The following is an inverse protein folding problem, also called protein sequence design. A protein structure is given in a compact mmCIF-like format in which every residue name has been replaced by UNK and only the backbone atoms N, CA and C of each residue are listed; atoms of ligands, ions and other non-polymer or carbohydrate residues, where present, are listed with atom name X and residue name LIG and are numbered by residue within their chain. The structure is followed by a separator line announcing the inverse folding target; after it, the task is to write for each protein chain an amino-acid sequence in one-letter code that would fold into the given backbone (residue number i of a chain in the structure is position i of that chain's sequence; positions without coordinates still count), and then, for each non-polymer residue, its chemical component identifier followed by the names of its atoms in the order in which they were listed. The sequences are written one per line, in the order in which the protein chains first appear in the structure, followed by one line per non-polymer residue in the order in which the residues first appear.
data_IF_677527394943
#
_entry.id   IF_677527394943
#
_cell.length_a   1.000
_cell.length_b   1.000
_cell.length_c   1.000
_cell.angle_alpha   90.00
_cell.angle_beta   90.00
_cell.angle_gamma   90.00
#
_symmetry.space_group_name_H-M   'P 1'
#
loop_
_entity.id
_entity.type
_entity.pdbx_description
1 polymer ?
#
# COMPACT_ATOMS: atom_id res chain seq x y z
N UNK A 1 -87.97 4.63 38.50
CA UNK A 1 -87.93 4.33 40.52
C UNK A 1 -88.18 3.10 41.03
N UNK A 2 -86.65 3.25 41.52
CA UNK A 2 -86.13 2.24 42.62
C UNK A 2 -85.73 0.50 42.44
N UNK A 3 -84.57 0.17 42.42
CA UNK A 3 -83.95 -0.53 43.21
C UNK A 3 -84.34 -2.14 43.14
N UNK A 4 -83.19 -3.02 42.63
CA UNK A 4 -82.89 -4.72 43.09
C UNK A 4 -81.73 -5.37 42.67
N UNK A 5 -80.46 -5.25 42.46
CA UNK A 5 -79.68 -6.08 43.74
C UNK A 5 -79.58 -7.19 42.88
N UNK A 6 -78.71 -8.07 42.89
CA UNK A 6 -77.69 -9.18 42.91
C UNK A 6 -78.28 -10.31 42.75
N UNK A 7 -77.83 -11.38 41.85
CA UNK A 7 -77.53 -12.58 42.47
C UNK A 7 -75.71 -13.03 41.14
N UNK A 8 -74.76 -13.46 42.05
CA UNK A 8 -74.20 -14.14 41.78
C UNK A 8 -74.40 -15.31 41.14
N UNK A 9 -73.67 -16.25 39.98
CA UNK A 9 -73.33 -17.44 40.04
C UNK A 9 -72.53 -17.82 38.68
N UNK A 10 -71.19 -18.08 39.32
CA UNK A 10 -70.11 -18.67 39.20
C UNK A 10 -70.09 -19.86 38.14
N UNK A 11 -69.51 -19.23 37.03
CA UNK A 11 -68.57 -19.84 35.94
C UNK A 11 -67.22 -19.53 35.66
N UNK A 12 -66.73 -20.36 36.36
CA UNK A 12 -64.64 -20.42 36.32
C UNK A 12 -65.02 -21.45 35.44
N UNK A 13 -64.47 -21.05 33.78
CA UNK A 13 -64.58 -22.26 32.81
C UNK A 13 -62.87 -21.51 32.21
N UNK A 14 -62.09 -22.09 32.63
CA UNK A 14 -60.83 -21.90 31.27
C UNK A 14 -60.56 -21.36 30.23
N UNK A 15 -60.29 -20.10 30.84
CA UNK A 15 -59.39 -19.52 29.62
C UNK A 15 -57.77 -19.84 29.71
N UNK A 16 -57.37 -21.05 29.16
CA UNK A 16 -56.54 -21.91 29.06
C UNK A 16 -55.73 -20.78 27.90
N UNK A 17 -55.00 -20.06 28.66
CA UNK A 17 -54.09 -19.09 27.74
C UNK A 17 -53.30 -20.05 27.37
N UNK A 18 -53.15 -20.16 25.86
CA UNK A 18 -52.38 -21.03 25.13
C UNK A 18 -51.26 -19.95 24.87
N UNK A 19 -50.43 -20.00 25.59
CA UNK A 19 -48.67 -19.27 25.50
C UNK A 19 -48.46 -20.53 24.17
N UNK A 20 -48.47 -20.49 23.22
CA UNK A 20 -47.58 -21.19 22.31
C UNK A 20 -46.55 -20.29 22.47
N UNK A 21 -45.74 -20.72 23.24
CA UNK A 21 -44.14 -20.86 23.14
C UNK A 21 -43.63 -21.22 22.47
N UNK A 22 -44.26 -20.79 21.22
CA UNK A 22 -43.36 -21.37 19.34
C UNK A 22 -41.59 -21.33 20.41
N UNK A 23 -41.50 -22.42 20.87
CA UNK A 23 -39.50 -23.08 20.65
C UNK A 23 -39.72 -22.71 19.18
N UNK A 24 -38.96 -21.39 18.93
CA UNK A 24 -37.97 -21.67 17.12
C UNK A 24 -37.58 -23.43 17.56
N UNK A 25 -37.80 -23.64 16.62
CA UNK A 25 -37.22 -24.71 16.07
C UNK A 25 -35.93 -24.33 16.03
N UNK A 26 -34.94 -24.38 16.48
CA UNK A 26 -33.34 -24.69 16.26
C UNK A 26 -33.26 -24.85 15.05
N UNK A 27 -33.49 -24.43 13.87
CA UNK A 27 -33.06 -24.96 11.99
C UNK A 27 -31.91 -26.10 12.51
N UNK A 28 -32.22 -27.15 11.99
CA UNK A 28 -31.11 -28.15 11.92
C UNK A 28 -30.01 -27.34 11.32
N UNK A 29 -29.08 -27.58 11.32
CA UNK A 29 -27.22 -27.27 11.31
C UNK A 29 -26.70 -28.22 10.17
N UNK A 30 -26.03 -27.64 9.50
CA UNK A 30 -25.33 -29.06 8.90
C UNK A 30 -23.88 -28.05 8.71
N UNK A 31 -22.43 -28.67 9.28
CA UNK A 31 -21.23 -28.60 8.55
C UNK A 31 -21.31 -28.54 7.33
N UNK A 32 -20.48 -27.28 6.85
CA UNK A 32 -19.84 -27.24 5.35
C UNK A 32 -18.25 -27.35 5.63
N UNK A 33 -17.42 -27.86 4.96
CA UNK A 33 -16.15 -27.67 4.59
C UNK A 33 -15.40 -27.20 3.33
N UNK A 34 -15.21 -25.97 3.88
CA UNK A 34 -14.32 -25.52 2.46
C UNK A 34 -12.91 -25.67 2.55
N UNK A 35 -12.65 -27.09 1.86
CA UNK A 35 -11.37 -27.15 1.80
C UNK A 35 -10.08 -26.22 1.17
N UNK A 36 -10.60 -25.55 -0.17
CA UNK A 36 -10.00 -24.74 -0.59
C UNK A 36 -11.31 -23.95 -1.37
N UNK A 37 -10.93 -22.30 -1.35
CA UNK A 37 -11.73 -21.49 -2.00
C UNK A 37 -10.80 -20.58 -2.75
N UNK A 38 -10.96 -19.78 -3.97
CA UNK A 38 -10.21 -19.05 -4.62
C UNK A 38 -11.32 -18.22 -5.60
N UNK A 39 -12.14 -16.84 -5.02
CA UNK A 39 -12.08 -15.57 -6.38
C UNK A 39 -11.15 -15.34 -6.87
N UNK A 40 -11.28 -14.88 -8.20
CA UNK A 40 -10.47 -14.08 -9.05
C UNK A 40 -11.59 -13.26 -9.89
N UNK A 41 -10.64 -12.16 -10.06
CA UNK A 41 -11.76 -11.19 -11.01
C UNK A 41 -10.57 -10.89 -11.95
N UNK A 42 -11.66 -10.15 -13.09
CA UNK A 42 -11.24 -9.72 -14.53
C UNK A 42 -11.94 -8.68 -14.67
N UNK A 43 -11.83 -7.38 -15.54
CA UNK A 43 -12.58 -6.54 -15.82
C UNK A 43 -12.97 -6.82 -17.52
N UNK A 44 -12.07 -6.79 -18.64
CA UNK A 44 -12.09 -7.34 -19.86
C UNK A 44 -11.98 -8.69 -20.47
N UNK A 45 -10.47 -9.13 -19.94
CA UNK A 45 -10.30 -10.25 -20.28
C UNK A 45 -9.97 -11.08 -19.08
N UNK A 46 -10.89 -12.45 -19.34
CA UNK A 46 -10.89 -13.62 -18.20
C UNK A 46 -9.57 -14.44 -17.87
N UNK A 47 -8.51 -14.20 -18.71
CA UNK A 47 -6.81 -14.77 -18.05
C UNK A 47 -6.33 -13.75 -17.96
N UNK A 48 -6.62 -12.57 -17.79
CA UNK A 48 -6.06 -11.28 -16.50
C UNK A 48 -6.83 -11.63 -15.05
N UNK A 49 -7.63 -12.32 -14.77
CA UNK A 49 -8.28 -12.09 -13.77
C UNK A 49 -6.78 -12.00 -12.71
N UNK A 50 -7.26 -11.46 -11.83
CA UNK A 50 -6.68 -11.32 -10.17
C UNK A 50 -7.11 -11.56 -9.20
N UNK A 51 -6.31 -12.29 -8.08
CA UNK A 51 -7.02 -13.36 -7.26
C UNK A 51 -7.41 -11.36 -6.08
N UNK A 52 -8.06 -12.25 -4.61
CA UNK A 52 -8.21 -10.76 -4.17
C UNK A 52 -6.94 -11.39 -2.87
N UNK A 53 -5.87 -10.83 -2.44
CA UNK A 53 -5.01 -11.61 -1.93
C UNK A 53 -4.67 -10.94 -0.20
N UNK A 54 -4.27 -11.35 0.37
CA UNK A 54 -4.00 -10.89 2.17
C UNK A 54 -5.02 -10.05 2.68
N UNK A 55 -6.13 -10.22 2.04
CA UNK A 55 -7.53 -9.32 2.25
C UNK A 55 -8.60 -9.74 3.95
N UNK A 56 -8.51 -9.30 4.72
CA UNK A 56 -9.64 -9.55 5.50
C UNK A 56 -11.09 -10.42 5.17
N UNK A 57 -11.60 -11.66 5.69
CA UNK A 57 -12.33 -12.16 4.68
C UNK A 57 -13.41 -12.36 6.06
N UNK A 58 -14.64 -12.63 5.97
CA UNK A 58 -15.68 -12.98 6.39
C UNK A 58 -16.92 -14.32 5.43
N UNK A 59 -17.20 -15.04 6.15
CA UNK A 59 -17.86 -16.07 5.35
C UNK A 59 -19.16 -15.38 6.06
N UNK A 60 -20.05 -15.79 5.49
CA UNK A 60 -21.63 -15.43 5.95
C UNK A 60 -22.91 -15.69 5.10
N UNK A 61 -24.04 -16.05 5.06
CA UNK A 61 -25.01 -16.34 4.41
C UNK A 61 -26.18 -15.22 4.55
N UNK A 62 -27.55 -15.34 3.59
CA UNK A 62 -28.57 -14.45 4.12
C UNK A 62 -29.70 -15.36 3.91
N UNK A 63 -30.86 -15.43 5.18
CA UNK A 63 -32.06 -15.68 5.51
C UNK A 63 -33.13 -15.97 4.14
N UNK A 64 -34.04 -16.26 4.64
CA UNK A 64 -35.45 -16.14 3.16
C UNK A 64 -35.61 -14.78 3.45
N UNK A 65 -35.49 -14.16 4.74
CA UNK A 65 -35.95 -12.66 4.60
C UNK A 65 -35.01 -11.66 4.21
N UNK A 66 -33.82 -11.89 3.42
CA UNK A 66 -32.93 -11.37 2.97
C UNK A 66 -31.47 -11.04 4.28
N UNK A 67 -32.04 -11.55 5.73
CA UNK A 67 -31.20 -11.01 6.48
C UNK A 67 -29.68 -11.37 6.60
N UNK A 68 -28.65 -10.68 6.95
CA UNK A 68 -27.12 -10.82 6.63
C UNK A 68 -27.22 -12.14 8.11
N UNK A 69 -26.38 -12.82 7.61
CA UNK A 69 -25.71 -13.64 9.49
C UNK A 69 -24.20 -13.93 8.90
N UNK A 70 -23.19 -13.83 9.86
CA UNK A 70 -21.58 -14.25 9.55
C UNK A 70 -21.65 -15.32 10.63
N UNK A 71 -20.94 -16.08 10.18
CA UNK A 71 -20.72 -17.30 10.00
C UNK A 71 -19.15 -17.78 10.60
N UNK A 72 -17.95 -16.65 10.07
CA UNK A 72 -16.73 -15.93 10.30
C UNK A 72 -16.35 -15.33 9.97
N UNK A 73 -15.72 -14.05 11.04
CA UNK A 73 -15.27 -12.94 10.29
C UNK A 73 -13.55 -12.55 11.12
N UNK A 74 -12.82 -13.87 11.24
CA UNK A 74 -11.62 -13.70 11.68
C UNK A 74 -10.41 -14.29 10.27
N UNK A 75 -11.16 -14.45 9.52
CA UNK A 75 -10.43 -14.96 8.49
C UNK A 75 -9.48 -14.05 7.60
N UNK A 76 -8.28 -14.66 6.37
CA UNK A 76 -7.54 -13.64 5.66
C UNK A 76 -7.86 -14.49 4.67
N UNK A 77 -7.96 -14.22 3.40
CA UNK A 77 -7.30 -14.80 2.15
C UNK A 77 -5.81 -14.69 2.36
N UNK A 78 -4.97 -15.97 1.53
CA UNK A 78 -3.52 -16.09 1.81
C UNK A 78 -2.71 -15.29 0.60
N UNK A 79 -1.61 -15.45 0.02
CA UNK A 79 -0.79 -14.86 -0.95
C UNK A 79 -1.39 -15.05 -2.65
N UNK A 80 -2.17 -16.11 -2.40
CA UNK A 80 -2.41 -16.59 -3.48
C UNK A 80 -4.02 -16.13 -3.72
N UNK A 81 -4.67 -15.52 -2.69
CA UNK A 81 -5.74 -15.02 -2.95
C UNK A 81 -6.95 -16.36 -1.68
N UNK A 82 -6.55 -17.83 -1.70
CA UNK A 82 -7.08 -18.42 -1.23
C UNK A 82 -7.18 -18.10 0.41
N UNK A 83 -8.91 -19.47 0.17
CA UNK A 83 -9.59 -19.61 1.72
C UNK A 83 -9.14 -20.90 1.73
N UNK A 84 -8.76 -21.90 3.09
CA UNK A 84 -8.60 -23.06 3.26
C UNK A 84 -8.90 -23.52 4.31
N UNK A 85 -9.21 -24.53 4.56
CA UNK A 85 -9.26 -25.42 5.90
C UNK A 85 -10.50 -24.91 7.10
N UNK A 86 -11.56 -24.25 6.75
CA UNK A 86 -12.28 -23.85 6.69
C UNK A 86 -13.72 -24.33 7.32
N UNK A 87 -14.03 -24.68 8.50
CA UNK A 87 -15.60 -25.49 8.80
C UNK A 87 -16.34 -24.10 8.74
N UNK A 88 -18.33 -24.32 8.77
CA UNK A 88 -18.91 -23.18 9.18
C UNK A 88 -19.73 -24.11 9.18
N UNK A 89 -20.87 -24.00 9.88
CA UNK A 89 -21.98 -24.63 10.22
C UNK A 89 -23.32 -23.60 9.38
N UNK A 90 -24.40 -24.44 8.79
CA UNK A 90 -25.25 -23.27 8.63
C UNK A 90 -26.33 -24.15 7.89
N UNK A 91 -27.76 -23.36 9.00
CA UNK A 91 -28.89 -23.97 8.74
C UNK A 91 -29.31 -24.94 7.06
N UNK A 92 -29.79 -25.68 7.28
CA UNK A 92 -29.97 -27.10 6.41
C UNK A 92 -31.19 -26.40 5.33
N UNK A 93 -31.69 -25.39 4.97
CA UNK A 93 -32.05 -24.40 4.14
C UNK A 93 -31.32 -23.46 3.39
N UNK A 94 -30.23 -23.26 3.74
CA UNK A 94 -29.10 -22.49 3.79
C UNK A 94 -28.60 -23.32 2.47
N UNK A 95 -28.62 -22.55 1.28
CA UNK A 95 -28.25 -23.69 -0.24
C UNK A 95 -26.59 -22.62 -0.68
N UNK A 96 -26.45 -21.52 0.17
CA UNK A 96 -25.19 -20.57 -0.48
C UNK A 96 -24.32 -19.96 0.10
N UNK A 97 -23.47 -20.22 0.51
CA UNK A 97 -22.35 -19.00 1.49
C UNK A 97 -21.79 -18.07 0.53
N UNK A 98 -21.48 -17.00 1.45
CA UNK A 98 -20.72 -15.84 0.88
C UNK A 98 -19.45 -15.46 1.17
N UNK A 99 -18.60 -15.09 0.32
CA UNK A 99 -16.96 -14.66 0.94
C UNK A 99 -16.82 -13.03 0.76
N UNK A 100 -17.31 -12.53 1.72
CA UNK A 100 -17.48 -11.17 1.56
C UNK A 100 -15.42 -10.60 2.09
N UNK A 101 -14.87 -10.06 1.22
CA UNK A 101 -13.12 -9.76 1.59
C UNK A 101 -13.49 -8.02 1.63
N UNK A 102 -13.04 -8.10 2.57
CA UNK A 102 -12.62 -6.58 3.29
C UNK A 102 -11.07 -6.10 2.66
N UNK A 103 -10.77 -4.80 1.54
CA UNK A 103 -9.74 -4.71 1.66
C UNK A 103 -8.82 -3.57 2.29
N UNK A 104 -8.90 -4.56 3.10
CA UNK A 104 -7.82 -3.92 4.63
C UNK A 104 -7.37 -5.21 5.57
N UNK A 105 -6.09 -4.54 6.30
CA UNK A 105 -5.31 -5.35 7.12
C UNK A 105 -4.71 -4.31 7.78
N UNK A 106 -4.60 -4.92 9.33
CA UNK A 106 -4.13 -3.66 10.52
C UNK A 106 -2.50 -3.14 10.21
N UNK A 107 -2.06 -3.94 9.84
CA UNK A 107 -0.79 -4.01 9.75
C UNK A 107 -0.26 -3.35 8.37
N UNK A 108 -1.22 -3.00 7.51
CA UNK A 108 -1.03 -2.50 6.45
C UNK A 108 -1.80 -1.14 5.72
N UNK A 109 -2.95 -1.46 5.76
CA UNK A 109 -4.48 -0.40 5.92
C UNK A 109 -5.11 -0.46 5.04
N UNK A 110 -5.87 0.18 4.39
CA UNK A 110 -6.96 -0.25 3.77
C UNK A 110 -7.22 0.74 2.45
N UNK A 111 -8.40 0.15 1.69
CA UNK A 111 -8.78 0.74 0.70
C UNK A 111 -9.61 1.32 0.68
N UNK A 112 -10.13 2.86 0.57
CA UNK A 112 -11.86 3.35 0.70
C UNK A 112 -11.92 3.92 -0.43
N UNK A 113 -12.86 4.11 -0.81
CA UNK A 113 -14.11 4.79 -1.96
C UNK A 113 -14.05 6.29 -1.55
N UNK A 114 -14.81 7.23 -2.42
CA UNK A 114 -14.83 8.14 -2.72
C UNK A 114 -15.97 9.17 -1.18
N UNK A 115 -16.23 8.38 -0.86
CA UNK A 115 -17.27 8.38 0.39
C UNK A 115 -16.17 8.62 1.66
N UNK A 116 -15.39 7.79 1.97
CA UNK A 116 -14.56 7.26 2.85
C UNK A 116 -14.98 5.70 3.56
N UNK A 117 -15.58 5.04 2.41
CA UNK A 117 -15.97 3.77 2.96
C UNK A 117 -15.12 2.41 2.86
N UNK A 118 -14.58 1.49 3.35
CA UNK A 118 -13.61 1.06 3.01
C UNK A 118 -14.47 -0.28 1.59
N UNK A 119 -13.52 -0.58 0.73
CA UNK A 119 -14.11 -1.59 -0.32
C UNK A 119 -14.42 -2.80 0.29
N UNK A 120 -15.58 -3.82 -0.26
CA UNK A 120 -16.02 -4.67 0.15
C UNK A 120 -16.48 -5.68 -0.56
N UNK A 121 -16.07 -6.48 -1.51
CA UNK A 121 -16.50 -7.25 -2.51
C UNK A 121 -16.79 -8.50 -1.85
N UNK A 122 -18.04 -8.87 -2.54
CA UNK A 122 -18.78 -10.28 -1.75
C UNK A 122 -19.03 -11.53 -3.04
N UNK A 123 -18.69 -12.23 -3.09
CA UNK A 123 -18.71 -13.65 -4.18
C UNK A 123 -19.36 -14.63 -3.16
N UNK A 124 -20.53 -15.40 -3.89
CA UNK A 124 -21.56 -16.05 -3.48
C UNK A 124 -21.56 -17.92 -4.25
N UNK A 125 -21.50 -18.49 -3.27
CA UNK A 125 -21.15 -19.96 -3.57
C UNK A 125 -21.73 -20.92 -3.63
N UNK A 126 -22.41 -22.08 -4.25
CA UNK A 126 -23.51 -22.78 -3.78
C UNK A 126 -23.17 -23.68 -2.96
N UNK A 127 -23.54 -24.11 -1.83
CA UNK A 127 -22.98 -25.39 -1.41
C UNK A 127 -23.22 -26.64 -1.60
N UNK A 128 -22.54 -27.55 -2.25
CA UNK A 128 -22.33 -28.88 -3.03
C UNK A 128 -23.15 -29.47 -2.53
N UNK A 129 -23.70 -30.91 -2.83
CA UNK A 129 -24.06 -32.20 -1.52
C UNK A 129 -23.66 -32.55 -0.66
N UNK A 130 -22.24 -33.04 -1.41
CA UNK A 130 -21.03 -33.27 -0.47
C UNK A 130 -20.30 -32.35 0.78
N UNK A 131 -21.45 -31.38 0.37
CA UNK A 131 -20.90 -29.97 1.89
C UNK A 131 -19.38 -29.80 2.00
N UNK A 132 -18.22 -30.30 0.33
CA UNK A 132 -17.60 -29.76 0.36
C UNK A 132 -16.89 -28.51 -0.94
N UNK A 133 -16.66 -27.56 -0.18
CA UNK A 133 -16.30 -26.30 -1.54
C UNK A 133 -14.79 -26.69 -1.62
N UNK A 134 -13.93 -27.14 -2.92
CA UNK A 134 -13.11 -26.52 -3.68
C UNK A 134 -13.29 -26.55 -4.87
N UNK A 135 -12.52 -24.92 -4.98
CA UNK A 135 -13.48 -24.06 -6.21
C UNK A 135 -12.31 -23.16 -6.12
N UNK A 136 -12.23 -22.66 -7.58
CA UNK A 136 -11.86 -21.31 -8.18
C UNK A 136 -12.79 -20.85 -8.73
N UNK A 137 -13.32 -19.71 -8.45
CA UNK A 137 -14.30 -18.78 -9.31
C UNK A 137 -13.88 -18.01 -9.64
N UNK A 138 -13.72 -17.69 -11.13
CA UNK A 138 -13.24 -16.77 -11.97
C UNK A 138 -14.26 -15.70 -12.26
N UNK A 139 -14.39 -14.67 -11.40
CA UNK A 139 -15.81 -14.07 -11.70
C UNK A 139 -15.21 -12.21 -12.35
N UNK A 140 -16.66 -11.93 -12.71
CA UNK A 140 -16.42 -10.89 -12.55
C UNK A 140 -16.90 -9.52 -11.41
N UNK A 141 -17.46 -10.47 -10.53
CA UNK A 141 -17.57 -9.95 -9.34
C UNK A 141 -18.80 -8.52 -9.30
N UNK A 142 -19.92 -8.43 -8.42
CA UNK A 142 -21.19 -8.18 -8.48
C UNK A 142 -20.99 -7.22 -7.42
N UNK A 143 -21.17 -5.81 -7.35
CA UNK A 143 -22.54 -4.95 -6.52
C UNK A 143 -23.47 -4.22 -7.08
N UNK A 144 -23.52 -4.43 -8.99
CA UNK A 144 -24.28 -3.88 -9.20
C UNK A 144 -24.57 -4.66 -10.84
N UNK A 145 -25.51 -4.47 -11.29
CA UNK A 145 -26.10 -5.09 -12.89
C UNK A 145 -25.92 -3.89 -13.96
N UNK A 146 -24.67 -2.96 -13.46
CA UNK A 146 -23.93 -1.88 -14.77
C UNK A 146 -22.85 -2.32 -14.58
N UNK A 147 -21.91 -1.65 -16.02
CA UNK A 147 -21.15 -1.90 -16.35
C UNK A 147 -19.99 -1.27 -15.54
N UNK A 148 -20.52 0.05 -15.23
CA UNK A 148 -19.26 0.84 -14.25
C UNK A 148 -18.97 0.23 -12.76
N UNK A 149 -19.69 -0.97 -12.39
CA UNK A 149 -19.17 -1.47 -11.49
C UNK A 149 -17.83 -2.85 -11.76
N UNK A 150 -17.89 -3.44 -13.00
CA UNK A 150 -17.28 -4.53 -13.55
C UNK A 150 -15.45 -3.51 -12.94
N UNK A 151 -14.93 -2.48 -13.82
CA UNK A 151 -13.79 -1.40 -13.98
C UNK A 151 -13.48 -1.46 -11.80
N UNK A 152 -14.55 -0.93 -11.52
CA UNK A 152 -13.90 -0.36 -10.73
C UNK A 152 -13.72 -1.41 -9.49
N UNK A 153 -14.45 -2.52 -9.27
CA UNK A 153 -14.02 -3.61 -8.58
C UNK A 153 -13.05 -4.32 -8.60
N UNK A 154 -12.59 -4.15 -10.22
CA UNK A 154 -11.11 -4.70 -10.22
C UNK A 154 -9.81 -3.81 -10.01
N UNK A 155 -10.01 -3.01 -11.05
CA UNK A 155 -9.44 -1.70 -10.45
C UNK A 155 -9.08 -1.54 -8.39
N UNK A 156 -9.98 -1.22 -7.56
CA UNK A 156 -9.66 -1.15 -6.54
C UNK A 156 -9.00 -2.75 -5.76
N UNK A 157 -8.87 -3.87 -6.43
CA UNK A 157 -8.60 -5.04 -5.87
C UNK A 157 -7.33 -5.22 -6.39
N UNK A 158 -7.10 -4.63 -7.68
CA UNK A 158 -5.60 -4.17 -7.78
C UNK A 158 -4.73 -3.49 -7.26
N UNK A 159 -5.70 -2.45 -6.99
CA UNK A 159 -4.73 -1.04 -5.93
C UNK A 159 -4.52 -1.69 -4.86
N UNK A 160 -5.27 -2.61 -4.18
CA UNK A 160 -5.03 -3.61 -3.20
C UNK A 160 -3.96 -3.82 -2.76
N UNK A 161 -3.75 -5.05 -3.52
CA UNK A 161 -2.75 -6.05 -4.21
C UNK A 161 -1.24 -5.54 -4.13
N UNK A 162 -1.63 -4.24 -4.85
CA UNK A 162 -0.14 -3.34 -5.04
C UNK A 162 0.45 -2.77 -3.59
N UNK A 163 -0.47 -2.62 -3.45
CA UNK A 163 -0.44 -1.68 -1.67
C UNK A 163 0.12 -2.48 -0.69
N UNK A 164 -0.74 -4.06 -0.62
CA UNK A 164 0.21 -4.58 0.33
C UNK A 164 1.25 -5.31 -0.31
N UNK A 165 1.90 -5.33 -1.00
CA UNK A 165 2.95 -6.14 -1.75
C UNK A 165 4.11 -4.71 -1.67
N UNK A 166 3.60 -3.91 -2.06
CA UNK A 166 4.36 -2.59 -1.52
C UNK A 166 5.17 -2.15 0.27
N UNK A 167 4.06 -2.49 0.63
CA UNK A 167 4.17 -2.08 2.37
C UNK A 167 5.26 -3.10 2.73
N UNK A 168 4.61 -4.66 2.17
CA UNK A 168 5.32 -5.84 2.92
C UNK A 168 6.84 -5.58 2.41
N UNK A 169 7.01 -5.70 1.14
CA UNK A 169 8.77 -5.33 0.30
C UNK A 169 9.33 -4.74 1.06
N UNK A 170 9.19 -3.62 1.82
CA UNK A 170 9.62 -2.31 2.35
C UNK A 170 10.14 -3.11 3.57
N UNK A 171 9.25 -3.66 4.01
CA UNK A 171 9.25 -4.17 5.81
C UNK A 171 9.95 -5.79 5.75
N UNK A 172 9.97 -6.47 4.66
CA UNK A 172 10.85 -6.90 4.40
C UNK A 172 12.32 -7.14 3.80
N UNK A 173 12.27 -5.60 3.46
CA UNK A 173 14.05 -5.10 2.87
C UNK A 173 14.68 -4.60 4.26
N UNK A 174 13.97 -4.11 4.96
CA UNK A 174 14.27 -3.93 6.54
C UNK A 174 14.63 -5.03 7.58
N UNK A 175 13.78 -5.81 7.27
CA UNK A 175 14.13 -7.10 8.23
C UNK A 175 15.15 -7.86 7.25
N UNK A 176 15.91 -8.35 5.76
CA UNK A 176 16.70 -8.35 5.64
C UNK A 176 17.86 -7.69 6.12
N UNK A 177 17.85 -6.24 6.06
CA UNK A 177 19.14 -5.42 6.59
C UNK A 177 19.49 -5.21 7.79
N UNK A 178 18.17 -5.52 9.05
CA UNK A 178 18.40 -6.07 10.75
C UNK A 178 19.28 -7.17 10.55
N UNK A 179 18.74 -8.48 9.99
CA UNK A 179 19.22 -9.82 10.01
C UNK A 179 20.53 -9.95 9.84
N UNK A 180 20.84 -9.46 8.74
CA UNK A 180 22.35 -9.31 7.92
C UNK A 180 23.29 -8.85 9.30
N UNK A 181 22.70 -7.88 9.37
CA UNK A 181 23.16 -6.74 10.14
C UNK A 181 22.51 -6.53 11.77
N UNK A 182 23.07 -7.17 12.69
CA UNK A 182 22.22 -7.26 13.96
C UNK A 182 22.34 -5.86 14.60
N UNK A 183 23.48 -5.31 14.65
CA UNK A 183 24.51 -4.01 15.03
C UNK A 183 23.10 -2.80 15.18
N UNK A 184 22.51 -3.20 14.02
CA UNK A 184 21.76 -2.25 13.57
C UNK A 184 20.31 -1.94 14.25
N UNK A 185 20.07 -3.36 15.23
CA UNK A 185 18.46 -3.68 15.62
C UNK A 185 18.29 -2.11 17.12
N UNK A 186 19.36 -2.19 17.45
CA UNK A 186 19.21 -1.38 19.12
C UNK A 186 18.98 -0.18 18.42
N UNK A 187 19.32 0.35 17.44
CA UNK A 187 19.34 1.99 16.98
C UNK A 187 18.19 1.98 16.11
N UNK A 188 17.35 1.19 15.37
CA UNK A 188 15.97 1.22 14.43
C UNK A 188 15.25 0.96 15.48
N UNK A 189 14.41 1.76 15.51
CA UNK A 189 13.15 2.36 16.27
C UNK A 189 11.99 3.05 15.61
N UNK A 190 11.67 2.25 14.65
CA UNK A 190 10.05 2.96 13.89
C UNK A 190 9.07 1.49 13.08
N UNK A 191 7.92 2.25 13.11
CA UNK A 191 6.52 1.55 13.43
C UNK A 191 6.14 1.77 11.97
N UNK A 192 5.81 0.49 10.99
CA UNK A 192 5.01 0.72 9.98
C UNK A 192 3.61 0.82 10.22
N UNK A 193 3.39 1.88 10.69
CA UNK A 193 1.71 1.78 11.08
C UNK A 193 0.86 2.26 9.69
N UNK A 194 -0.14 1.37 9.65
CA UNK A 194 -1.01 1.18 8.27
C UNK A 194 -1.58 2.70 8.20
N UNK A 195 -1.94 3.09 6.54
CA UNK A 195 -2.26 4.52 6.22
C UNK A 195 -3.29 3.81 5.36
N UNK A 196 -4.60 4.44 4.98
CA UNK A 196 -5.93 4.43 4.31
C UNK A 196 -5.29 5.24 2.82
N UNK A 197 -5.74 4.49 2.09
CA UNK A 197 -5.68 4.97 0.49
C UNK A 197 -7.22 5.17 -0.14
N UNK A 198 -7.09 5.92 -0.52
CA UNK A 198 -8.48 6.70 -1.22
C UNK A 198 -8.29 6.29 -2.84
N UNK A 199 -8.92 5.53 -2.99
CA UNK A 199 -9.31 5.54 -4.65
C UNK A 199 -10.67 5.39 -4.82
N UNK A 200 -11.10 5.31 -6.07
CA UNK A 200 -12.25 5.23 -7.09
C UNK A 200 -12.21 5.19 -8.21
N UNK A 201 -12.76 4.58 -8.88
CA UNK A 201 -12.59 4.42 -10.19
C UNK A 201 -13.23 6.00 -11.06
N UNK A 202 -13.01 6.32 -11.78
CA UNK A 202 -13.63 7.45 -11.92
C UNK A 202 -13.80 8.28 -11.46
N UNK A 203 -13.01 8.49 -10.28
CA UNK A 203 -13.04 9.78 -9.33
C UNK A 203 -11.67 10.13 -9.00
N UNK A 204 -11.73 11.60 -9.24
CA UNK A 204 -10.82 12.53 -8.68
C UNK A 204 -11.57 13.07 -7.69
N UNK A 205 -10.55 13.34 -6.35
CA UNK A 205 -10.75 14.13 -5.43
C UNK A 205 -9.20 15.51 -5.54
N UNK A 206 -8.34 14.94 -5.84
CA UNK A 206 -7.06 16.17 -6.34
C UNK A 206 -6.52 15.80 -7.55
N UNK A 207 -5.99 16.99 -8.14
CA UNK A 207 -5.44 16.92 -9.79
C UNK A 207 -4.47 15.51 -9.61
N UNK A 208 -3.39 15.52 -9.06
CA UNK A 208 -2.63 14.27 -9.26
C UNK A 208 -2.51 13.50 -7.91
N UNK A 209 -2.08 12.10 -7.88
CA UNK A 209 -1.56 12.06 -5.97
C UNK A 209 -1.25 12.43 -5.04
N UNK A 210 -1.50 12.63 -3.89
CA UNK A 210 -1.09 13.35 -3.11
C UNK A 210 -0.96 12.37 -1.52
N UNK A 211 -0.14 12.73 -0.84
CA UNK A 211 -0.43 12.36 0.99
C UNK A 211 -0.93 13.36 1.73
N UNK A 212 -1.88 13.44 2.20
CA UNK A 212 -2.31 14.13 3.27
C UNK A 212 -1.83 13.91 4.50
N UNK A 213 -1.62 14.97 4.97
CA UNK A 213 -0.91 14.47 6.57
C UNK A 213 -2.21 14.86 7.59
N UNK A 214 -2.97 15.37 6.88
CA UNK A 214 -4.11 15.55 8.07
C UNK A 214 -5.54 15.75 7.25
N UNK A 215 -6.53 15.08 7.65
CA UNK A 215 -7.99 15.00 7.23
C UNK A 215 -8.87 15.91 7.63
N UNK A 216 -10.01 16.22 6.96
CA UNK A 216 -11.04 16.81 7.39
C UNK A 216 -11.76 15.69 7.57
N UNK A 217 -12.78 15.23 8.35
CA UNK A 217 -13.36 13.85 8.56
C UNK A 217 -14.13 13.33 7.61
N UNK A 218 -14.32 12.11 6.73
CA UNK A 218 -15.13 11.54 5.87
C UNK A 218 -15.58 10.23 5.86
N UNK A 219 -16.58 9.74 6.17
CA UNK A 219 -16.29 7.74 6.21
C UNK A 219 -15.81 7.22 7.48
N UNK A 220 -15.12 6.76 7.27
CA UNK A 220 -14.19 5.89 7.72
C UNK A 220 -12.92 6.72 7.87
N UNK A 221 -12.58 7.80 7.59
CA UNK A 221 -11.39 8.59 8.03
C UNK A 221 -11.87 9.56 8.66
N UNK A 222 -10.81 9.42 9.63
CA UNK A 222 -11.16 10.21 10.90
C UNK A 222 -10.56 11.61 11.45
N UNK A 223 -11.00 12.79 11.44
CA UNK A 223 -10.61 14.01 11.57
C UNK A 223 -8.74 13.91 12.17
N UNK A 224 -8.18 14.82 11.72
CA UNK A 224 -6.58 14.65 11.72
C UNK A 224 -6.08 13.15 11.48
N UNK A 225 -6.25 12.01 10.42
CA UNK A 225 -5.85 11.01 10.16
C UNK A 225 -4.99 11.77 8.48
N UNK A 226 -4.19 10.58 8.87
CA UNK A 226 -3.03 11.03 7.45
C UNK A 226 -3.74 9.67 6.34
N UNK A 227 -3.43 10.19 5.40
CA UNK A 227 -4.19 9.29 4.00
C UNK A 227 -3.57 9.62 2.64
N UNK A 228 -3.08 8.34 2.04
CA UNK A 228 -2.79 8.66 0.43
C UNK A 228 -4.00 8.77 -0.40
N UNK A 229 -3.96 9.77 -1.84
CA UNK A 229 -5.08 9.70 -2.26
C UNK A 229 -4.21 9.09 -3.84
N UNK A 230 -5.03 8.65 -4.36
CA UNK A 230 -4.74 8.09 -5.69
C UNK A 230 -5.94 8.19 -7.01
N UNK A 231 -5.66 9.47 -7.52
CA UNK A 231 -6.79 9.69 -8.30
C UNK A 231 -6.70 8.52 -9.50
N UNK A 232 -8.28 8.34 -9.92
CA UNK A 232 -8.52 7.57 -11.25
C UNK A 232 -7.93 9.14 -12.73
N UNK A 233 -7.25 9.36 -13.13
CA UNK A 233 -6.80 10.54 -14.11
C UNK A 233 -7.65 9.45 -15.58
N UNK A 234 -7.85 10.82 -16.14
CA UNK A 234 -8.42 10.74 -17.31
C UNK A 234 -7.66 9.93 -18.63
N UNK A 235 -6.37 9.91 -18.74
CA UNK A 235 -5.64 9.20 -18.92
C UNK A 235 -5.64 7.73 -19.00
N UNK A 236 -6.20 7.54 -17.97
CA UNK A 236 -5.84 5.91 -17.43
C UNK A 236 -6.79 4.80 -18.18
N UNK A 237 -8.23 5.63 -19.11
CA UNK A 237 -9.11 4.90 -19.88
C UNK A 237 -8.29 4.66 -21.09
N UNK A 238 -7.31 5.16 -21.35
CA UNK A 238 -6.41 5.33 -22.52
C UNK A 238 -5.45 3.80 -22.37
N UNK A 239 -4.92 4.05 -21.05
CA UNK A 239 -4.02 3.42 -20.72
C UNK A 239 -4.16 1.58 -20.67
N UNK A 240 -2.85 0.75 -21.74
CA UNK A 240 -2.76 -0.50 -21.05
C UNK A 240 -3.04 -0.58 -20.18
N UNK A 241 -2.87 -2.02 -19.68
CA UNK A 241 -3.27 -2.44 -18.39
C UNK A 241 -1.87 -2.35 -17.60
N UNK A 242 -0.52 -2.74 -18.39
CA UNK A 242 0.88 -2.67 -18.14
C UNK A 242 1.18 -0.79 -17.52
N UNK A 243 0.20 -0.24 -18.66
CA UNK A 243 0.68 1.27 -18.41
C UNK A 243 -0.18 1.61 -16.81
N UNK A 244 -1.66 1.05 -16.74
CA UNK A 244 -2.29 1.62 -15.48
C UNK A 244 -1.44 0.66 -14.08
N UNK A 245 -0.68 -0.11 -14.42
CA UNK A 245 0.05 -0.92 -12.99
C UNK A 245 1.06 0.05 -12.94
N UNK A 246 1.95 0.00 -13.78
CA UNK A 246 3.12 1.13 -13.91
C UNK A 246 2.08 2.30 -13.08
N UNK A 247 1.50 2.81 -13.44
CA UNK A 247 0.60 4.20 -13.03
C UNK A 247 0.27 3.95 -11.80
N UNK A 248 -0.09 2.86 -11.03
CA UNK A 248 -0.35 2.90 -9.42
C UNK A 248 1.13 2.40 -8.87
N UNK A 249 2.17 1.74 -9.16
CA UNK A 249 3.26 1.49 -8.66
C UNK A 249 3.75 2.50 -8.24
N UNK A 250 4.20 3.45 -9.01
CA UNK A 250 4.55 4.70 -9.02
C UNK A 250 4.44 5.55 -8.24
N UNK A 251 3.33 5.98 -8.19
CA UNK A 251 2.38 7.03 -7.35
C UNK A 251 2.16 6.30 -5.85
N UNK A 252 1.58 5.25 -5.78
CA UNK A 252 1.28 4.10 -4.92
C UNK A 252 2.82 4.65 -3.70
N UNK A 253 3.96 4.21 -4.33
CA UNK A 253 5.19 3.75 -3.77
C UNK A 253 5.62 5.78 -3.49
N UNK A 254 5.72 6.64 -4.29
CA UNK A 254 5.98 8.30 -3.92
C UNK A 254 5.04 8.72 -2.89
N UNK A 255 3.67 8.21 -2.79
CA UNK A 255 3.18 8.88 -1.56
C UNK A 255 3.38 8.25 -0.25
N UNK A 256 3.59 6.93 -0.25
CA UNK A 256 3.87 5.57 1.05
C UNK A 256 5.60 6.70 1.28
N UNK A 257 6.53 7.22 0.19
CA UNK A 257 7.75 7.39 1.20
C UNK A 257 6.82 8.73 1.66
N UNK A 258 6.30 9.61 1.73
CA UNK A 258 6.22 10.66 2.24
C UNK A 258 5.66 10.04 3.31
N UNK A 259 4.69 9.16 3.32
CA UNK A 259 3.94 8.79 4.25
C UNK A 259 5.17 7.90 5.58
N UNK A 260 6.26 7.14 5.20
CA UNK A 260 7.14 6.87 6.04
C UNK A 260 8.03 7.76 6.06
N UNK A 261 8.25 8.21 5.51
CA UNK A 261 9.27 9.90 5.94
C UNK A 261 8.94 10.50 7.14
N UNK A 262 7.08 10.98 6.56
CA UNK A 262 6.43 11.58 7.87
C UNK A 262 6.42 10.94 9.25
N UNK A 263 6.41 9.88 9.61
CA UNK A 263 6.58 8.44 10.23
C UNK A 263 7.64 8.40 10.96
N UNK A 264 9.02 8.83 10.75
CA UNK A 264 10.36 8.63 11.05
C UNK A 264 10.21 10.10 11.89
N UNK A 265 10.28 11.28 10.76
CA UNK A 265 10.59 12.69 11.14
C UNK A 265 9.22 13.71 11.71
N UNK A 266 8.18 12.97 12.42
CA UNK A 266 7.37 13.25 12.88
C UNK A 266 6.23 14.78 11.74
N UNK A 267 6.83 14.86 10.81
CA UNK A 267 6.39 16.05 10.23
C UNK A 267 6.98 16.30 8.79
N UNK A 268 6.23 16.85 7.36
CA UNK A 268 7.04 16.85 6.39
C UNK A 268 7.34 18.12 5.95
N UNK A 269 7.86 19.29 5.82
CA UNK A 269 8.07 19.99 4.82
C UNK A 269 7.00 20.51 4.20
N UNK A 270 6.15 21.60 4.50
CA UNK A 270 5.33 22.19 3.22
C UNK A 270 5.57 23.72 2.29
N UNK A 271 5.14 23.56 1.24
CA UNK A 271 5.43 24.67 0.73
C UNK A 271 5.41 24.20 -0.58
N UNK A 272 4.89 25.78 -1.57
CA UNK A 272 4.92 25.49 -3.52
C UNK A 272 5.52 24.15 -3.57
N UNK A 273 5.03 23.53 -4.63
CA UNK A 273 5.99 22.63 -5.49
C UNK A 273 5.75 23.20 -7.10
N UNK A 274 6.83 22.95 -7.63
CA UNK A 274 7.23 23.46 -8.88
C UNK A 274 7.89 22.89 -9.99
N UNK A 275 7.59 20.96 -9.37
CA UNK A 275 8.00 20.44 -9.77
C UNK A 275 8.72 19.64 -9.90
N UNK A 276 9.43 18.27 -10.47
CA UNK A 276 10.48 17.69 -9.83
C UNK A 276 11.75 18.16 -10.34
N UNK A 277 11.58 18.92 -11.68
CA UNK A 277 13.09 19.89 -11.97
C UNK A 277 13.14 21.07 -11.93
N UNK A 278 12.39 22.01 -11.16
CA UNK A 278 12.45 22.97 -10.57
C UNK A 278 13.28 23.60 -9.57
N UNK A 279 14.20 24.48 -9.25
CA UNK A 279 15.16 24.94 -8.28
C UNK A 279 14.01 25.04 -7.06
N UNK A 280 14.44 24.46 -6.08
CA UNK A 280 13.91 24.65 -4.58
C UNK A 280 14.44 25.75 -3.59
N UNK A 281 14.23 26.73 -3.20
CA UNK A 281 15.29 27.00 -1.88
C UNK A 281 15.15 26.25 -1.16
N UNK A 282 14.27 25.84 -0.71
CA UNK A 282 14.09 24.89 0.96
C UNK A 282 14.37 24.01 0.46
N UNK A 283 15.42 23.61 0.81
CA UNK A 283 16.44 22.10 0.93
C UNK A 283 15.79 20.60 1.22
N UNK A 284 15.36 21.27 1.78
CA UNK A 284 14.19 20.47 2.80
C UNK A 284 12.43 19.95 1.68
N UNK A 285 12.42 20.74 1.15
CA UNK A 285 11.47 20.08 -0.26
C UNK A 285 12.30 19.33 -1.19
N UNK A 286 13.33 19.58 -1.39
CA UNK A 286 14.31 18.84 -2.62
C UNK A 286 13.89 17.15 -1.65
N UNK A 287 15.03 17.34 -0.53
CA UNK A 287 15.20 15.93 -0.01
C UNK A 287 13.54 15.12 0.27
N UNK A 288 12.37 15.41 0.82
CA UNK A 288 10.89 15.33 0.61
C UNK A 288 10.79 14.45 -0.47
N UNK A 289 10.62 15.50 -1.86
CA UNK A 289 10.52 15.01 -2.64
C UNK A 289 11.36 13.72 -3.72
N UNK A 290 12.46 14.22 -3.36
CA UNK A 290 13.35 13.58 -3.81
C UNK A 290 13.56 11.81 -3.48
N UNK A 291 13.26 11.84 -2.37
CA UNK A 291 13.16 10.76 -1.17
C UNK A 291 12.08 9.72 -2.12
N UNK A 292 10.80 10.27 -2.53
CA UNK A 292 9.68 9.89 -2.90
C UNK A 292 9.65 9.45 -4.24
N UNK A 293 10.47 10.55 -5.10
CA UNK A 293 10.45 9.80 -6.19
C UNK A 293 11.18 8.79 -6.50
N UNK A 294 12.33 8.22 -5.52
CA UNK A 294 12.85 7.55 -5.57
C UNK A 294 12.30 6.22 -5.06
N UNK A 295 12.04 6.21 -4.15
CA UNK A 295 10.80 5.06 -3.63
C UNK A 295 10.10 4.64 -4.73
N UNK A 296 9.04 5.50 -5.07
CA UNK A 296 8.48 5.61 -6.58
C UNK A 296 9.35 4.36 -7.21
N UNK A 297 10.11 5.24 -7.79
CA UNK A 297 11.05 4.26 -9.33
C UNK A 297 11.61 2.94 -8.59
N UNK A 298 12.31 2.89 -7.30
CA UNK A 298 13.04 1.71 -6.68
C UNK A 298 12.11 0.57 -6.94
N UNK A 299 11.08 0.69 -6.14
CA UNK A 299 9.98 -0.03 -6.29
C UNK A 299 8.94 -0.36 -7.65
N UNK A 300 9.21 0.38 -8.23
CA UNK A 300 8.38 0.21 -9.78
C UNK A 300 9.41 -0.57 -11.04
N UNK A 301 10.81 -0.67 -10.73
CA UNK A 301 11.88 -1.25 -11.87
C UNK A 301 13.20 -1.54 -11.46
N UNK A 302 13.27 -1.69 -9.78
CA UNK A 302 14.33 -2.17 -8.47
C UNK A 302 15.85 -1.60 -9.52
N UNK A 303 16.41 -2.22 -9.85
CA UNK A 303 17.98 -1.86 -10.32
C UNK A 303 18.02 -2.48 -11.89
N UNK A 304 16.36 -2.26 -12.54
CA UNK A 304 16.20 -1.94 -13.58
C UNK A 304 15.84 -0.91 -14.05
N UNK A 305 15.58 -0.03 -13.14
CA UNK A 305 14.90 1.55 -13.50
C UNK A 305 15.68 2.03 -15.02
N UNK A 306 14.56 2.34 -15.09
CA UNK A 306 14.39 2.98 -16.49
C UNK A 306 15.53 3.80 -17.22
N UNK A 307 16.65 3.09 -18.05
CA UNK A 307 17.93 3.51 -18.35
C UNK A 307 17.95 4.66 -19.24
N UNK A 308 16.54 5.07 -19.48
CA UNK A 308 16.39 6.60 -20.44
C UNK A 308 16.21 7.78 -19.44
N UNK A 309 15.65 7.56 -18.32
CA UNK A 309 16.08 8.53 -16.61
C UNK A 309 17.16 8.70 -16.35
N UNK A 310 17.44 7.44 -16.23
CA UNK A 310 19.61 7.51 -16.02
C UNK A 310 20.66 8.11 -16.50
N UNK A 311 20.64 8.05 -18.01
CA UNK A 311 21.83 8.67 -18.75
C UNK A 311 21.33 10.17 -18.73
N UNK A 312 19.73 10.80 -18.73
CA UNK A 312 19.42 11.89 -19.05
C UNK A 312 19.33 12.76 -18.02
N UNK A 313 19.65 12.61 -16.53
CA UNK A 313 19.96 13.64 -15.47
C UNK A 313 21.41 13.32 -15.22
N UNK A 314 22.43 12.52 -14.82
CA UNK A 314 24.11 12.60 -14.93
C UNK A 314 24.33 12.93 -16.45
N UNK A 315 23.90 12.78 -17.33
CA UNK A 315 24.95 12.58 -18.87
C UNK A 315 24.65 13.35 -19.78
N UNK A 316 23.58 13.96 -20.12
CA UNK A 316 22.66 14.85 -21.16
C UNK A 316 23.04 16.25 -20.54
N UNK A 317 24.04 16.71 -21.57
CA UNK A 317 24.27 17.59 -21.95
C UNK A 317 23.15 18.36 -22.67
N UNK A 318 22.89 19.01 -22.42
CA UNK A 318 21.72 19.60 -22.93
C UNK A 318 19.68 19.25 -22.46
N UNK A 319 19.52 18.44 -22.04
CA UNK A 319 17.91 18.06 -21.73
C UNK A 319 17.92 18.44 -19.92
N UNK A 320 18.80 17.74 -18.95
CA UNK A 320 18.46 17.86 -17.57
C UNK A 320 19.65 18.59 -17.37
N UNK A 321 20.90 19.21 -17.17
CA UNK A 321 21.90 20.45 -16.99
C UNK A 321 21.06 21.07 -15.79
N UNK A 322 20.04 21.28 -16.06
CA UNK A 322 19.68 22.39 -15.00
C UNK A 322 19.47 21.82 -13.38
N UNK A 323 19.40 20.58 -13.47
CA UNK A 323 19.52 19.80 -11.69
C UNK A 323 20.85 19.35 -11.29
N UNK A 324 21.92 19.85 -12.33
CA UNK A 324 22.86 18.75 -11.76
C UNK A 324 23.71 19.94 -10.30
N UNK A 325 23.74 19.67 -9.49
CA UNK A 325 24.17 20.33 -8.45
C UNK A 325 23.35 21.51 -7.80
N UNK A 326 22.25 21.33 -8.47
CA UNK A 326 21.08 22.57 -7.93
C UNK A 326 20.40 21.69 -6.78
N UNK A 327 19.48 22.25 -5.97
CA UNK A 327 18.58 22.10 -4.99
C UNK A 327 17.43 21.82 -5.77
N UNK A 328 17.10 20.56 -6.32
CA UNK A 328 15.93 20.23 -7.22
C UNK A 328 15.63 18.77 -6.71
N UNK A 329 14.31 18.34 -6.72
CA UNK A 329 13.85 16.73 -6.28
C UNK A 329 14.53 15.58 -7.14
N UNK A 330 15.18 15.59 -8.23
CA UNK A 330 15.40 14.95 -8.90
C UNK A 330 16.85 14.31 -8.73
N UNK A 331 18.12 16.00 -8.46
CA UNK A 331 19.34 15.57 -7.89
C UNK A 331 19.24 14.81 -6.70
N UNK A 332 18.01 14.97 -5.55
CA UNK A 332 18.42 14.42 -4.85
C UNK A 332 17.88 12.40 -5.00
N UNK A 333 16.91 12.89 -5.51
CA UNK A 333 16.82 11.59 -6.33
C UNK A 333 17.80 10.33 -7.14
N UNK A 334 18.59 11.01 -7.58
CA UNK A 334 19.64 10.60 -8.31
C UNK A 334 20.98 10.28 -7.68
N UNK A 335 21.00 10.92 -6.34
CA UNK A 335 22.49 10.27 -5.17
C UNK A 335 21.70 9.46 -4.23
N UNK A 336 19.99 9.14 -4.00
CA UNK A 336 19.48 7.76 -3.94
C UNK A 336 19.87 6.99 -4.64
N UNK A 337 19.72 7.30 -5.75
CA UNK A 337 19.67 6.05 -7.00
C UNK A 337 21.28 5.36 -6.97
N UNK A 338 22.23 6.25 -6.74
CA UNK A 338 23.38 5.92 -6.70
C UNK A 338 24.03 5.45 -5.56
N UNK A 339 23.98 5.68 -4.23
CA UNK A 339 23.81 4.87 -3.53
C UNK A 339 23.15 3.63 -3.01
N UNK A 340 22.26 3.18 -4.09
CA UNK A 340 20.99 2.55 -3.74
C UNK A 340 21.85 0.98 -5.17
N UNK A 341 21.98 1.68 -6.04
CA UNK A 341 22.48 0.65 -7.74
C UNK A 341 23.37 0.12 -7.14
N UNK A 342 23.86 -1.01 -7.71
CA UNK A 342 24.83 -1.64 -8.39
C UNK A 342 25.91 -1.09 -9.44
N UNK A 343 27.32 -1.62 -9.44
CA UNK A 343 28.30 -0.97 -10.15
C UNK A 343 27.56 -1.55 -11.40
N UNK A 344 27.80 -0.37 -12.52
CA UNK A 344 27.53 -0.76 -13.73
C UNK A 344 28.79 -0.40 -14.80
N UNK A 345 28.97 -1.17 -15.56
CA UNK A 345 30.58 -1.12 -16.81
C UNK A 345 30.02 0.17 -17.48
N UNK A 346 28.59 0.64 -17.53
CA UNK A 346 27.82 1.66 -18.42
C UNK A 346 28.27 3.10 -17.27
N UNK A 347 28.69 3.13 -16.41
CA UNK A 347 28.87 4.30 -15.61
C UNK A 347 29.88 3.92 -14.83
N UNK A 348 31.57 3.98 -15.67
CA UNK A 348 32.56 3.42 -14.99
C UNK A 348 32.92 4.41 -14.06
N UNK A 349 31.96 5.80 -13.93
CA UNK A 349 32.45 7.15 -13.14
C UNK A 349 31.85 6.95 -11.18
N UNK A 350 30.70 6.42 -11.89
CA UNK A 350 29.77 5.55 -10.61
C UNK A 350 29.62 4.21 -10.23
N UNK A 351 30.32 4.17 -9.19
CA UNK A 351 30.95 2.78 -8.70
C UNK A 351 30.42 2.36 -7.26
N UNK A 352 30.08 3.26 -7.12
CA UNK A 352 29.46 3.10 -5.16
C UNK A 352 28.20 1.99 -5.31
N UNK A 353 28.24 1.43 -4.37
CA UNK A 353 26.99 0.12 -4.53
C UNK A 353 26.97 0.10 -2.51
N UNK A 354 26.12 0.47 -2.19
CA UNK A 354 26.22 0.08 -0.86
C UNK A 354 25.57 -1.15 -0.18
N UNK A 355 24.69 -1.85 -0.91
CA UNK A 355 24.71 -2.94 -0.39
C UNK A 355 26.30 -3.89 -0.19
N UNK A 356 27.12 -3.68 -1.45
CA UNK A 356 28.16 -4.45 -1.23
C UNK A 356 29.31 -3.75 -0.44
N UNK A 357 29.39 -2.57 -0.58
CA UNK A 357 29.99 -1.95 0.86
C UNK A 357 29.96 -2.40 2.00
N UNK A 358 28.66 -2.72 2.46
CA UNK A 358 28.27 -3.47 3.88
C UNK A 358 28.69 -5.12 3.67
N UNK A 359 28.44 -5.78 2.51
CA UNK A 359 28.47 -7.00 1.96
C UNK A 359 29.25 -7.48 1.01
N UNK A 360 30.91 -7.68 0.94
CA UNK A 360 31.18 -7.63 0.22
C UNK A 360 31.03 -8.47 -0.99
N UNK A 361 30.60 -9.88 -0.63
CA UNK A 361 30.36 -10.82 -1.26
C UNK A 361 28.80 -10.82 -1.79
N UNK A 362 28.21 -9.93 -1.57
CA UNK A 362 26.96 -9.53 -1.98
C UNK A 362 26.62 -10.13 -3.52
N UNK A 363 27.32 -9.43 -4.27
CA UNK A 363 27.57 -9.73 -5.97
C UNK A 363 27.03 -11.20 -6.76
N UNK A 364 27.49 -12.33 -5.24
CA UNK A 364 27.23 -13.03 -5.88
C UNK A 364 25.84 -13.55 -5.04
N UNK A 365 25.41 -13.14 -4.40
CA UNK A 365 23.90 -13.70 -4.04
C UNK A 365 22.89 -13.74 -5.06
N UNK A 366 21.58 -14.31 -4.46
CA UNK A 366 20.71 -13.72 -5.64
C UNK A 366 20.18 -12.41 -5.64
N UNK A 367 20.05 -12.08 -6.91
CA UNK A 367 20.04 -10.44 -7.23
C UNK A 367 19.11 -9.75 -6.30
N UNK A 368 17.57 -10.41 -5.94
CA UNK A 368 16.38 -9.77 -5.60
C UNK A 368 16.86 -9.62 -4.17
N UNK A 369 17.94 -10.58 -3.09
CA UNK A 369 18.04 -10.39 -2.12
C UNK A 369 19.20 -8.93 -2.02
N UNK A 370 19.92 -8.77 -2.77
CA UNK A 370 21.07 -7.76 -3.00
C UNK A 370 19.98 -6.58 -2.95
N UNK A 371 19.21 -6.60 -3.68
CA UNK A 371 17.70 -5.25 -4.05
C UNK A 371 17.13 -4.81 -2.72
N UNK A 372 16.56 -6.40 -2.04
CA UNK A 372 15.94 -5.94 -0.82
C UNK A 372 17.31 -5.50 0.33
N UNK A 373 18.72 -5.88 0.28
CA UNK A 373 19.79 -5.56 1.11
C UNK A 373 19.74 -3.92 0.85
N UNK A 374 20.01 -3.28 -0.51
CA UNK A 374 20.05 -2.10 -0.77
C UNK A 374 18.91 -1.16 -0.08
N UNK A 375 17.35 -1.47 -0.67
CA UNK A 375 16.04 -1.19 0.21
C UNK A 375 16.73 -1.32 1.40
N UNK A 376 16.66 -1.79 2.25
CA UNK A 376 16.88 -2.19 3.86
C UNK A 376 17.51 -1.32 4.58
N UNK A 377 18.64 -0.45 3.74
CA UNK A 377 19.97 0.07 4.35
C UNK A 377 19.67 1.30 4.26
N UNK A 378 19.36 1.77 2.71
CA UNK A 378 18.89 2.93 3.05
C UNK A 378 17.61 3.64 4.27
N UNK A 379 16.83 2.59 3.80
CA UNK A 379 15.46 2.97 4.63
C UNK A 379 15.58 2.61 5.85
N UNK A 380 16.82 2.30 6.84
CA UNK A 380 17.46 2.43 8.00
C UNK A 380 18.04 3.84 8.68
N UNK A 381 18.51 4.32 7.00
CA UNK A 381 19.50 5.61 7.56
C UNK A 381 18.16 6.50 7.22
N UNK A 382 17.55 6.38 6.84
CA UNK A 382 16.45 7.48 6.49
C UNK A 382 15.96 7.41 7.70
N UNK A 383 15.09 6.41 8.84
CA UNK A 383 14.56 6.30 9.80
C UNK A 383 15.74 6.92 10.82
N UNK A 384 16.80 6.33 10.95
CA UNK A 384 17.11 6.47 12.45
C UNK A 384 18.02 7.92 11.98
N UNK A 385 18.28 8.23 10.71
CA UNK A 385 18.90 10.22 10.83
C UNK A 385 17.49 11.21 11.33
N UNK A 386 16.62 10.54 11.01
CA UNK A 386 15.28 12.08 10.77
C UNK A 386 16.01 13.14 10.22
N UNK A 387 17.16 12.83 9.26
CA UNK A 387 16.94 13.86 8.67
C UNK A 387 15.98 14.61 7.80
N UNK A 388 16.00 16.17 7.53
CA UNK A 388 15.08 17.37 6.59
C UNK A 388 15.75 16.78 5.35
N UNK A 389 16.83 17.45 5.46
CA UNK A 389 17.95 17.86 4.12
C UNK A 389 18.55 16.37 3.86
N UNK A 390 19.35 16.29 2.28
CA UNK A 390 19.88 15.45 1.74
C UNK A 390 21.57 15.46 2.71
N UNK A 391 22.08 16.65 3.10
CA UNK A 391 23.03 17.10 3.68
C UNK A 391 23.10 16.50 5.10
N UNK A 392 22.00 16.61 5.98
CA UNK A 392 21.64 15.56 7.11
C UNK A 392 21.59 14.39 7.10
N UNK A 393 21.06 14.05 6.23
CA UNK A 393 21.07 11.98 5.88
C UNK A 393 22.27 11.75 5.60
N UNK A 394 23.16 12.08 4.47
CA UNK A 394 24.91 12.09 4.53
C UNK A 394 26.03 12.53 5.63
N UNK A 395 25.52 13.28 6.43
CA UNK A 395 26.33 13.32 7.37
C UNK A 395 25.85 12.64 8.49
N UNK A 396 24.49 11.91 8.95
CA UNK A 396 24.45 10.75 9.67
C UNK A 396 24.92 9.39 8.86
N UNK A 397 25.10 9.38 7.48
CA UNK A 397 25.90 7.77 7.09
C UNK A 397 27.56 8.34 7.20
N UNK A 398 28.00 9.07 7.16
CA UNK A 398 29.33 8.77 7.49
C UNK A 398 29.61 8.88 8.90
N UNK A 399 28.84 9.67 9.75
CA UNK A 399 29.40 9.52 11.69
C UNK A 399 29.01 8.37 11.94
N UNK A 400 27.60 7.39 11.14
CA UNK A 400 27.36 6.23 12.11
C UNK A 400 28.26 4.83 10.93
N UNK A 401 29.20 5.50 9.99
CA UNK A 401 30.16 4.53 9.29
C UNK A 401 29.30 3.53 8.48
N UNK A 402 28.28 4.28 7.82
CA UNK A 402 27.64 3.45 6.72
C UNK A 402 28.10 3.88 5.20
N UNK A 403 29.32 4.45 5.20
CA UNK A 403 30.17 5.14 4.09
C UNK A 403 31.30 4.11 3.83
N UNK A 404 31.52 3.24 3.46
CA UNK A 404 32.60 2.21 3.42
C UNK A 404 33.44 1.79 2.26
N UNK A 405 32.98 3.02 0.95
CA UNK A 405 34.40 3.17 0.31
C UNK A 405 34.02 4.94 0.44
N UNK A 406 34.54 5.76 1.23
CA UNK A 406 34.85 6.98 0.69
C UNK A 406 35.37 7.43 -0.61
N UNK A 407 36.20 7.00 -1.03
CA UNK A 407 36.37 7.54 -2.48
C UNK A 407 35.66 7.64 -3.77
N UNK A 408 35.02 6.07 -3.25
CA UNK A 408 33.80 5.77 -4.80
C UNK A 408 32.78 6.88 -4.06
N UNK A 409 32.32 6.58 -2.94
CA UNK A 409 31.25 7.64 -2.38
C UNK A 409 31.35 9.16 -2.64
N UNK A 410 32.58 9.53 -2.35
CA UNK A 410 32.97 11.42 -2.77
C UNK A 410 32.88 11.66 -4.58
N UNK A 411 33.04 10.45 -4.91
CA UNK A 411 33.34 10.93 -6.97
C UNK A 411 31.81 10.56 -7.09
N UNK A 412 30.90 10.27 -6.69
CA UNK A 412 29.39 9.97 -6.83
C UNK A 412 28.52 11.42 -6.53
N UNK A 413 29.40 11.89 -4.79
CA UNK A 413 28.76 13.19 -5.00
C UNK A 413 29.18 14.33 -5.98
N UNK A 414 29.94 13.90 -6.03
CA UNK A 414 30.52 15.78 -7.40
C UNK A 414 30.08 15.12 -8.90
N UNK A 415 29.67 13.70 -8.90
CA UNK A 415 29.36 13.41 -10.62
C UNK A 415 27.79 13.71 -10.29
N UNK A 416 26.78 14.19 -9.59
CA UNK A 416 25.74 14.67 -9.15
C UNK A 416 25.79 16.10 -8.99
N UNK A 417 26.99 16.81 -8.87
CA UNK A 417 27.10 17.81 -8.33
C UNK A 417 26.95 18.50 -6.89
N UNK A 418 27.05 17.33 -5.46
CA UNK A 418 27.00 18.11 -4.38
C UNK A 418 28.69 18.29 -4.41
N UNK A 419 28.93 18.98 -2.67
CA UNK A 419 30.27 18.58 -2.12
C UNK A 419 30.03 17.84 -1.11
N UNK A 420 31.08 17.22 -0.53
CA UNK A 420 31.51 16.01 0.33
C UNK A 420 30.67 15.83 1.51
N UNK A 421 29.95 16.75 1.69
CA UNK A 421 29.06 17.50 2.72
C UNK A 421 27.68 17.12 2.40
N UNK A 422 27.23 16.66 0.77
CA UNK A 422 26.29 16.41 0.55
C UNK A 422 25.28 18.18 0.01
N UNK A 423 25.76 18.92 0.30
CA UNK A 423 24.98 20.04 -0.13
C UNK A 423 25.56 20.36 -1.68
N UNK A 424 24.50 20.94 -2.02
CA UNK A 424 24.42 21.58 -3.52
C UNK A 424 25.27 23.16 -3.82
N UNK A 425 25.87 22.58 -5.28
CA UNK A 425 26.77 23.17 -5.32
C UNK A 425 26.11 24.88 -6.34
N UNK A 426 25.20 24.83 -6.95
CA UNK A 426 24.86 25.32 -7.69
C UNK A 426 23.36 26.54 -7.30
N UNK A 427 22.81 27.37 -7.49
CA UNK A 427 22.24 28.01 -6.96
C UNK A 427 20.93 28.10 -8.51
N UNK A 428 19.67 28.68 -8.07
CA UNK A 428 18.95 28.97 -9.75
C UNK A 428 19.30 29.20 -10.71
N UNK A 429 20.40 30.35 -10.88
CA UNK A 429 20.83 31.10 -11.89
C UNK A 429 22.36 30.06 -12.24
N UNK A 430 23.02 28.78 -11.53
CA UNK A 430 23.64 28.53 -11.78
C UNK A 430 25.61 29.00 -11.52
N UNK A 431 25.00 29.94 -10.59
CA UNK A 431 26.14 30.06 -9.40
C UNK A 431 26.76 29.01 -8.18
N UNK A 432 27.79 28.93 -8.13
CA UNK A 432 28.46 28.16 -7.11
C UNK A 432 27.76 28.70 -5.88
N UNK A 433 27.33 27.85 -5.21
CA UNK A 433 26.43 28.54 -3.65
C UNK A 433 28.20 28.21 -2.62
N UNK A 434 27.99 29.28 -1.93
CA UNK A 434 28.73 29.52 -0.92
C UNK A 434 27.88 29.23 0.47
N UNK A 435 28.33 28.49 1.11
CA UNK A 435 27.49 27.88 2.41
C UNK A 435 28.56 28.38 3.25
N UNK A 436 27.71 29.82 4.50
CA UNK A 436 28.50 30.40 5.28
C UNK A 436 28.88 28.96 6.50
#
# INVERSE_FOLDING_TARGET
MKRRKHYLCLLALGLIFLFFGGTKAEAAERSVVIDRFLTMIYSENKEEAIPIRNAQLKILYYDAQGKRHVLRDDLVSDDNGEVKNVTVNVPDDIIRVYFEYVLSRPEVGKIVNSKGITYRPITGFVIPDNRTIDATLVRFLLNSSVENGREHNYQAIKIWNRYYDMVNETKDSVQIALDAFPQLKPTFNYSFDPIPVLYEHNYKKTSGPAFTSSATSFGEIKKDQPFISIPHIDAMNTYTRIQQDEFFDINLSHEWGHWTMRQAIGRLVGGAYNGHTGFNENEALSYKEGWSVFQANRYTYGYDWNWHLDNSIQRALGKYEFCYGRSTNWTVNSIFRDIYDRESPREPEDQYDLARAWMPNVGSLDPEYRQKLSTGLIFIVMVNSKAKTLAEYIAYMEANDFIKDKPAFEEMLNLNGLDSKGRFTLDAENKAIVYK
#
